data_IF_467873511895
#
_entry.id   IF_467873511895
#
_cell.length_a   1.000
_cell.length_b   1.000
_cell.length_c   1.000
_cell.angle_alpha   90.00
_cell.angle_beta   90.00
_cell.angle_gamma   90.00
#
_symmetry.space_group_name_H-M   'P 1'
#
loop_
_entity.id
_entity.type
_entity.pdbx_description
1 polymer ?
#
# COMPACT_ATOMS: atom_id res chain seq x y z
N UNK A 1 22.86 4.85 8.40
CA UNK A 1 23.84 5.24 8.95
C UNK A 1 25.13 4.71 8.19
N UNK A 2 26.34 4.96 7.72
CA UNK A 2 27.70 4.21 7.01
C UNK A 2 27.92 3.17 8.18
N UNK A 3 28.35 2.18 7.99
CA UNK A 3 29.05 1.17 9.05
C UNK A 3 30.50 1.66 9.23
N UNK A 4 30.87 2.29 8.70
CA UNK A 4 32.08 3.07 9.15
C UNK A 4 32.04 4.10 9.94
N UNK A 5 31.12 5.00 10.15
CA UNK A 5 30.53 5.95 11.16
C UNK A 5 30.30 5.54 12.13
N UNK A 6 30.09 4.12 12.26
CA UNK A 6 29.36 3.47 14.15
C UNK A 6 30.97 3.06 14.34
N UNK A 7 31.66 2.26 14.06
CA UNK A 7 32.95 1.78 13.99
C UNK A 7 33.96 3.25 14.49
N UNK A 8 34.13 3.80 13.60
CA UNK A 8 34.40 4.85 14.01
C UNK A 8 34.63 5.96 15.18
N UNK A 9 32.70 5.61 15.33
CA UNK A 9 32.12 6.49 16.55
C UNK A 9 33.26 5.60 17.98
N UNK A 10 32.92 4.10 17.51
CA UNK A 10 32.90 3.19 19.04
C UNK A 10 34.40 3.23 19.03
N UNK A 11 35.28 3.05 18.37
CA UNK A 11 36.82 3.53 18.74
C UNK A 11 37.00 4.42 19.17
N UNK A 12 36.62 5.66 18.83
CA UNK A 12 36.99 7.12 19.29
C UNK A 12 36.31 7.14 20.78
N UNK A 13 35.35 6.62 20.67
CA UNK A 13 34.65 6.53 22.31
C UNK A 13 35.59 5.81 23.64
N UNK A 14 36.20 4.77 22.89
CA UNK A 14 37.34 4.01 23.54
C UNK A 14 38.41 4.80 23.83
N UNK A 15 38.93 5.55 22.75
CA UNK A 15 40.27 5.96 22.94
C UNK A 15 40.03 7.26 23.95
N UNK A 16 38.88 8.14 23.81
CA UNK A 16 38.32 8.85 25.50
C UNK A 16 38.18 8.56 26.61
N UNK A 17 38.22 6.80 26.59
CA UNK A 17 38.20 6.66 28.06
C UNK A 17 36.55 6.14 28.44
N UNK A 18 35.93 6.26 27.54
CA UNK A 18 34.49 6.08 28.09
C UNK A 18 34.45 4.69 28.97
N UNK A 19 33.63 4.52 29.75
CA UNK A 19 33.73 3.62 30.32
C UNK A 19 32.38 2.32 29.91
N UNK A 20 31.89 2.59 29.60
CA UNK A 20 30.97 1.27 29.16
C UNK A 20 31.06 1.31 27.72
N UNK A 21 31.17 -0.57 27.25
CA UNK A 21 31.22 -0.78 26.03
C UNK A 21 30.24 -0.34 24.99
N UNK A 22 30.44 0.00 23.44
CA UNK A 22 29.56 0.34 22.89
C UNK A 22 29.73 -0.82 21.39
N UNK A 23 28.35 -1.37 21.41
CA UNK A 23 28.27 -2.48 20.54
C UNK A 23 28.07 -1.89 19.39
N UNK A 24 28.19 -2.34 18.00
CA UNK A 24 27.32 -2.12 16.89
C UNK A 24 25.98 -2.69 16.78
N UNK A 25 25.05 -3.27 17.49
CA UNK A 25 23.70 -3.54 17.62
C UNK A 25 22.76 -2.63 18.88
N UNK A 26 24.00 -1.95 19.40
CA UNK A 26 23.14 -0.99 20.35
C UNK A 26 22.46 -0.12 19.70
N UNK A 27 22.64 0.35 18.17
CA UNK A 27 21.90 1.12 17.71
C UNK A 27 20.96 0.90 16.59
N UNK A 28 20.61 -0.64 15.97
CA UNK A 28 20.08 -1.39 15.01
C UNK A 28 18.94 -0.79 15.64
N UNK A 29 18.28 -0.85 16.39
CA UNK A 29 17.06 -0.43 17.14
C UNK A 29 16.85 0.79 18.29
N UNK A 30 15.93 1.82 18.08
CA UNK A 30 16.24 2.89 19.11
C UNK A 30 16.58 2.71 20.49
N UNK A 31 17.39 3.48 21.08
CA UNK A 31 17.88 3.28 22.45
C UNK A 31 18.40 4.54 22.92
N UNK A 32 17.49 5.02 23.92
CA UNK A 32 17.36 6.58 23.72
C UNK A 32 18.07 6.21 25.01
N UNK A 33 18.00 5.32 26.73
CA UNK A 33 18.72 5.95 27.61
C UNK A 33 20.28 5.57 26.96
N UNK A 34 20.69 4.62 26.40
CA UNK A 34 22.04 4.64 26.17
C UNK A 34 22.50 5.79 25.46
N UNK A 35 22.03 6.72 24.69
CA UNK A 35 21.83 8.01 24.13
C UNK A 35 22.51 9.47 24.90
N UNK A 36 21.58 8.86 25.94
CA UNK A 36 21.13 9.49 26.71
C UNK A 36 22.55 9.92 27.70
N UNK A 37 22.79 8.77 28.39
CA UNK A 37 23.63 8.23 29.21
C UNK A 37 25.29 9.05 28.14
N UNK A 38 25.67 8.36 27.19
CA UNK A 38 26.51 9.08 26.11
C UNK A 38 26.55 10.61 25.88
N UNK A 39 25.30 11.23 25.84
CA UNK A 39 25.54 12.80 25.84
C UNK A 39 25.81 12.94 26.35
N UNK A 40 25.40 12.88 28.35
CA UNK A 40 25.94 13.18 29.42
C UNK A 40 27.56 13.24 29.67
N UNK A 41 28.05 12.05 28.87
CA UNK A 41 29.46 11.50 29.30
C UNK A 41 30.40 12.71 28.47
N UNK A 42 29.45 12.99 27.41
CA UNK A 42 30.41 13.86 26.36
C UNK A 42 30.30 15.59 27.01
N UNK A 43 29.24 15.46 27.55
CA UNK A 43 29.01 17.47 27.89
C UNK A 43 30.13 17.21 29.41
N UNK A 44 30.31 16.59 30.49
CA UNK A 44 30.81 16.21 31.34
C UNK A 44 32.45 16.92 30.90
N UNK A 45 32.68 15.84 29.88
CA UNK A 45 33.86 15.74 29.05
C UNK A 45 34.42 16.91 28.96
N UNK A 46 33.14 17.55 28.30
CA UNK A 46 33.98 18.93 27.82
C UNK A 46 33.34 20.15 28.83
N UNK A 47 32.35 20.33 29.69
CA UNK A 47 32.52 21.19 31.07
C UNK A 47 32.17 20.05 32.58
N UNK A 48 32.90 20.34 32.74
CA UNK A 48 32.48 19.23 34.41
C UNK A 48 31.13 19.73 35.26
N UNK A 49 31.26 20.92 35.29
CA UNK A 49 30.37 22.11 36.33
C UNK A 49 28.58 21.97 35.78
N UNK A 50 28.66 21.08 34.02
CA UNK A 50 27.28 20.82 33.82
C UNK A 50 26.10 20.51 34.45
N UNK A 51 25.41 20.90 35.02
CA UNK A 51 23.99 19.93 34.89
C UNK A 51 23.26 19.66 34.20
N UNK A 52 22.95 18.78 33.69
CA UNK A 52 21.88 18.15 32.60
C UNK A 52 20.92 17.37 33.49
N UNK A 53 19.85 17.72 33.28
CA UNK A 53 18.82 16.41 33.81
C UNK A 53 18.73 15.62 33.44
N UNK A 54 19.02 14.57 34.55
CA UNK A 54 19.53 13.07 33.97
C UNK A 54 18.18 11.92 34.35
N UNK A 55 16.77 13.02 34.21
CA UNK A 55 15.28 11.95 34.12
C UNK A 55 15.08 12.04 32.80
N UNK A 56 15.03 10.89 31.83
CA UNK A 56 14.41 10.64 30.72
C UNK A 56 13.61 9.41 30.67
N UNK A 57 12.92 9.40 31.61
CA UNK A 57 11.56 7.93 31.56
C UNK A 57 10.38 8.39 30.58
N UNK A 58 10.04 9.94 30.78
CA UNK A 58 8.93 10.45 30.13
C UNK A 58 9.47 11.26 28.69
N UNK A 59 8.36 11.30 27.85
CA UNK A 59 8.93 11.49 26.71
C UNK A 59 9.08 13.17 26.79
N UNK A 60 8.07 13.77 27.23
CA UNK A 60 8.67 15.38 27.69
C UNK A 60 9.94 15.55 28.31
N UNK A 61 10.11 14.71 29.05
CA UNK A 61 11.61 14.63 29.91
C UNK A 61 12.73 14.04 29.18
N UNK A 62 12.28 13.39 27.85
CA UNK A 62 13.66 13.40 26.55
C UNK A 62 13.73 14.48 25.75
N UNK A 63 12.68 15.34 25.73
CA UNK A 63 12.47 16.48 24.52
C UNK A 63 13.27 17.69 25.29
N UNK A 64 13.12 17.38 26.75
CA UNK A 64 13.63 18.86 27.49
C UNK A 64 15.13 18.05 27.28
N UNK A 65 15.44 17.06 27.61
CA UNK A 65 17.24 16.26 28.08
C UNK A 65 18.12 17.08 26.13
N UNK A 66 17.06 16.80 25.53
CA UNK A 66 17.79 16.42 24.05
C UNK A 66 18.14 18.61 23.83
N UNK A 67 16.52 19.07 24.06
CA UNK A 67 16.60 20.79 24.21
C UNK A 67 18.04 21.19 24.70
N UNK A 68 18.39 20.88 25.85
CA UNK A 68 19.48 21.29 26.91
C UNK A 68 20.68 20.62 26.75
N UNK A 69 21.00 19.71 25.93
CA UNK A 69 22.04 19.59 25.84
C UNK A 69 22.60 19.81 24.11
N UNK A 70 21.56 20.09 23.40
CA UNK A 70 21.64 20.97 22.07
C UNK A 70 22.19 22.10 22.33
N UNK A 71 21.08 23.03 23.19
CA UNK A 71 21.75 24.35 23.37
C UNK A 71 23.25 24.73 23.83
N UNK A 72 23.17 23.84 24.95
CA UNK A 72 24.97 24.08 25.41
C UNK A 72 25.69 23.52 24.43
N UNK A 73 25.59 22.59 23.86
CA UNK A 73 26.74 22.00 22.52
C UNK A 73 26.91 23.46 21.27
N UNK A 74 25.80 24.19 21.10
CA UNK A 74 25.71 25.13 20.10
C UNK A 74 26.35 26.50 20.67
N UNK A 75 25.94 26.66 22.03
CA UNK A 75 26.52 27.70 23.07
C UNK A 75 27.82 27.75 23.41
N UNK A 76 28.37 26.32 24.21
CA UNK A 76 29.69 26.59 24.60
C UNK A 76 30.44 25.48 23.73
N UNK A 77 30.77 25.22 23.40
CA UNK A 77 31.28 24.36 21.70
C UNK A 77 31.19 24.68 20.45
N UNK A 78 30.35 25.70 19.98
CA UNK A 78 29.70 26.34 18.76
C UNK A 78 29.18 24.84 17.60
N UNK A 79 28.90 23.75 18.25
CA UNK A 79 28.56 22.57 17.49
C UNK A 79 27.09 22.82 17.36
N UNK A 80 26.75 22.84 15.74
CA UNK A 80 24.95 22.66 15.56
C UNK A 80 24.67 21.45 15.13
N UNK A 81 24.02 20.49 16.43
CA UNK A 81 23.36 19.45 15.86
C UNK A 81 21.62 18.92 15.81
N UNK A 82 21.34 18.21 15.06
CA UNK A 82 20.21 17.69 14.91
C UNK A 82 19.36 16.78 15.85
N UNK A 83 18.74 17.89 16.10
CA UNK A 83 17.34 17.14 17.42
C UNK A 83 16.78 15.95 17.06
N UNK A 84 15.67 15.90 16.36
CA UNK A 84 15.43 14.80 15.53
C UNK A 84 15.86 13.89 15.32
N UNK A 85 17.44 14.04 15.07
CA UNK A 85 18.34 12.58 14.73
C UNK A 85 18.70 12.20 16.05
N UNK A 86 18.60 12.69 17.20
CA UNK A 86 19.08 12.90 18.54
C UNK A 86 18.19 11.99 19.49
N UNK A 87 16.82 12.27 18.76
CA UNK A 87 15.76 11.86 19.43
C UNK A 87 15.72 10.23 19.06
N UNK A 88 15.68 10.46 17.94
CA UNK A 88 15.64 9.16 16.98
C UNK A 88 16.28 7.89 17.32
N UNK A 89 17.49 8.32 18.26
CA UNK A 89 18.25 7.36 19.06
C UNK A 89 18.64 5.48 18.47
N UNK A 90 18.99 6.17 16.96
CA UNK A 90 19.62 4.78 15.82
C UNK A 90 20.54 5.33 15.77
N UNK A 91 21.07 4.63 14.90
CA UNK A 91 22.27 5.05 13.68
C UNK A 91 21.90 6.58 12.96
N UNK A 92 21.26 7.03 13.22
CA UNK A 92 21.37 8.52 13.22
C UNK A 92 21.93 9.19 14.17
N UNK A 93 21.31 9.15 15.42
CA UNK A 93 22.04 9.83 16.48
C UNK A 93 23.85 9.79 17.09
N UNK A 94 24.65 8.68 16.46
CA UNK A 94 25.52 8.51 15.95
C UNK A 94 26.57 9.42 15.72
N UNK A 95 25.81 10.20 14.29
CA UNK A 95 25.96 10.72 13.11
C UNK A 95 26.20 12.19 14.33
N UNK A 96 25.41 12.77 14.91
CA UNK A 96 25.53 14.06 15.95
C UNK A 96 26.53 13.93 16.64
N UNK A 97 26.12 12.31 17.72
CA UNK A 97 27.05 12.41 18.43
C UNK A 97 28.71 12.13 18.07
N UNK A 98 29.14 12.05 16.83
CA UNK A 98 30.55 11.65 16.37
C UNK A 98 30.87 13.29 16.29
N UNK A 99 29.94 14.38 16.31
CA UNK A 99 30.48 15.69 15.99
C UNK A 99 31.56 16.41 17.00
N UNK A 100 30.77 15.69 18.37
CA UNK A 100 31.34 16.13 19.39
C UNK A 100 32.47 15.13 19.78
N UNK A 101 32.39 13.77 19.80
CA UNK A 101 33.35 12.81 19.63
C UNK A 101 34.28 13.55 19.22
N UNK A 102 34.25 13.48 17.59
CA UNK A 102 35.62 14.15 16.56
C UNK A 102 36.34 15.43 17.41
N UNK A 103 35.79 16.63 17.84
CA UNK A 103 36.95 17.20 18.20
C UNK A 103 37.34 17.15 20.08
N UNK A 104 36.54 16.15 20.68
CA UNK A 104 37.66 16.30 22.12
C UNK A 104 38.30 15.09 21.19
N UNK A 105 38.28 13.96 20.85
CA UNK A 105 39.66 13.04 20.24
C UNK A 105 40.43 13.73 19.49
N UNK A 106 40.25 14.33 18.74
CA UNK A 106 41.19 15.38 17.94
C UNK A 106 41.76 16.06 18.64
N UNK A 107 41.47 17.19 19.89
CA UNK A 107 42.38 17.76 20.89
C UNK A 107 42.86 17.00 22.35
N UNK A 108 42.72 15.52 21.98
CA UNK A 108 43.61 14.46 22.68
C UNK A 108 44.65 14.22 21.94
N UNK A 109 44.92 13.91 20.56
CA UNK A 109 45.38 13.23 19.63
C UNK A 109 46.82 15.12 19.36
N UNK A 110 46.19 16.11 19.20
CA UNK A 110 47.54 17.26 19.53
C UNK A 110 47.89 17.17 20.50
N UNK A 111 47.58 17.07 22.07
CA UNK A 111 48.57 17.24 23.46
C UNK A 111 49.55 15.59 23.08
N UNK A 112 49.03 14.25 22.65
CA UNK A 112 50.04 13.29 22.59
C UNK A 112 51.55 13.57 21.98
N UNK A 113 51.17 14.29 20.62
CA UNK A 113 51.97 14.84 19.38
C UNK A 113 53.49 15.76 19.98
N UNK A 114 52.90 16.66 20.72
CA UNK A 114 53.69 17.30 21.75
C UNK A 114 54.41 16.91 22.98
N UNK A 115 54.24 15.96 23.46
CA UNK A 115 55.07 15.13 24.39
C UNK A 115 55.99 14.47 24.17
N UNK A 116 56.10 14.30 22.74
CA UNK A 116 57.22 12.76 22.78
C UNK A 116 58.70 13.36 21.82
N UNK A 117 59.07 14.73 22.07
CA UNK A 117 60.34 15.34 21.63
C UNK A 117 61.19 15.35 22.53
N UNK A 118 61.08 15.24 23.76
CA UNK A 118 62.53 15.36 24.49
C UNK A 118 62.68 13.95 25.61
N UNK A 119 63.58 13.24 24.60
CA UNK A 119 64.83 12.31 25.25
C UNK A 119 65.73 11.93 24.39
N UNK A 120 66.87 11.90 25.05
CA UNK A 120 68.54 11.31 24.74
C UNK A 120 69.46 12.17 23.45
N UNK A 121 70.47 12.11 24.14
CA UNK A 121 71.73 11.58 23.52
C UNK A 121 72.09 12.55 22.43
N UNK A 122 73.09 13.90 23.14
CA UNK A 122 73.97 14.51 22.65
C UNK A 122 75.99 13.89 22.17
N UNK A 123 75.68 12.46 22.22
CA UNK A 123 76.80 11.69 22.37
C UNK A 123 77.56 11.09 21.43
N UNK A 124 77.28 11.37 19.85
CA UNK A 124 78.02 10.90 18.78
C UNK A 124 78.28 12.07 17.84
N UNK A 125 79.40 12.81 18.01
CA UNK A 125 79.91 14.08 16.92
C UNK A 125 80.77 13.17 16.13
N UNK A 126 81.06 13.25 15.20
CA UNK A 126 82.01 12.10 14.13
C UNK A 126 80.90 11.05 13.32
N UNK A 127 79.89 11.02 12.80
CA UNK A 127 79.55 10.40 11.60
C UNK A 127 78.95 12.19 10.47
N UNK A 128 80.15 11.90 9.64
CA UNK A 128 80.35 12.91 8.34
C UNK A 128 78.72 12.72 7.78
N UNK A 129 77.80 13.66 8.21
CA UNK A 129 76.28 13.49 8.46
C UNK A 129 75.93 14.38 6.44
N UNK A 130 76.52 13.49 6.04
CA UNK A 130 76.51 13.83 4.54
C UNK A 130 74.63 14.41 4.26
N UNK A 131 73.66 13.39 4.49
CA UNK A 131 72.48 13.19 4.57
C UNK A 131 71.93 14.57 5.31
N UNK A 132 72.11 15.00 6.46
CA UNK A 132 71.55 16.17 6.67
C UNK A 132 72.12 17.31 5.88
N UNK A 133 73.20 17.61 5.49
CA UNK A 133 73.78 18.76 4.83
C UNK A 133 73.28 18.93 3.48
N UNK A 134 73.01 17.33 2.88
CA UNK A 134 72.40 17.24 1.65
C UNK A 134 70.98 17.83 1.54
N UNK A 135 70.16 16.99 2.34
CA UNK A 135 68.97 18.25 3.07
C UNK A 135 68.49 19.48 3.09
N UNK A 136 69.66 20.25 4.17
CA UNK A 136 70.08 21.87 4.17
C UNK A 136 70.16 22.12 2.61
N UNK A 137 71.33 21.32 2.20
CA UNK A 137 71.20 22.40 0.66
C UNK A 137 69.71 22.04 -0.53
N UNK A 138 69.22 21.12 -0.38
CA UNK A 138 68.07 20.88 -1.02
C UNK A 138 66.63 22.41 -0.42
N UNK A 139 67.22 22.09 0.72
CA UNK A 139 65.87 23.09 1.84
C UNK A 139 66.54 24.67 1.39
N UNK A 140 68.07 24.93 1.52
CA UNK A 140 68.88 26.47 0.51
C UNK A 140 68.06 26.31 -1.15
N UNK A 141 68.43 25.20 -1.75
CA UNK A 141 67.82 25.49 -3.20
C UNK A 141 66.03 26.30 -3.32
N UNK A 142 65.53 25.05 -2.04
CA UNK A 142 63.72 25.59 -2.40
C UNK A 142 63.78 26.73 -2.01
N UNK A 143 64.47 27.43 -0.81
CA UNK A 143 64.14 28.62 -0.12
C UNK A 143 64.98 29.49 -1.40
N UNK A 144 65.68 29.47 -2.23
CA UNK A 144 65.96 30.20 -2.93
C UNK A 144 65.25 30.21 -4.36
N UNK A 145 64.61 28.93 -4.78
CA UNK A 145 63.62 29.31 -5.89
C UNK A 145 62.08 30.30 -5.04
N UNK A 146 61.85 29.87 -3.67
CA UNK A 146 60.73 30.75 -3.16
C UNK A 146 61.06 31.93 -3.25
N UNK A 147 61.91 32.27 -2.61
CA UNK A 147 62.66 33.89 -2.93
C UNK A 147 62.54 34.53 -4.13
N UNK A 148 62.88 33.60 -5.08
CA UNK A 148 62.44 34.17 -6.52
C UNK A 148 61.50 34.82 -6.94
N UNK A 149 60.44 33.28 -6.42
CA UNK A 149 58.50 32.98 -6.57
C UNK A 149 57.90 34.10 -6.35
N UNK A 150 58.54 34.78 -4.86
CA UNK A 150 57.69 35.89 -4.03
C UNK A 150 58.21 37.33 -4.34
N UNK A 151 59.30 37.00 -5.03
CA UNK A 151 60.10 38.17 -5.77
C UNK A 151 59.18 38.57 -7.09
N UNK A 152 58.98 37.61 -7.71
CA UNK A 152 58.48 38.12 -9.01
C UNK A 152 57.02 38.28 -8.53
N UNK A 153 56.17 37.61 -7.63
CA UNK A 153 54.91 38.11 -7.51
C UNK A 153 54.60 39.60 -6.77
N UNK A 154 55.67 39.37 -5.88
CA UNK A 154 55.90 41.28 -5.68
C UNK A 154 55.99 42.04 -6.64
N UNK A 155 56.76 42.01 -7.50
CA UNK A 155 57.00 42.89 -8.77
C UNK A 155 55.59 42.69 -9.37
N UNK A 156 54.70 41.82 -9.47
CA UNK A 156 53.84 41.96 -10.50
C UNK A 156 52.71 42.77 -9.59
N UNK A 157 52.46 42.64 -8.35
CA UNK A 157 51.64 43.58 -7.64
C UNK A 157 52.23 44.55 -7.33
N UNK A 158 53.16 44.76 -7.08
CA UNK A 158 53.49 46.28 -7.09
C UNK A 158 53.72 47.09 -8.08
N UNK A 159 53.80 45.96 -9.40
CA UNK A 159 53.18 47.10 -10.45
C UNK A 159 51.87 47.52 -10.82
N UNK A 160 50.62 46.84 -10.82
CA UNK A 160 49.70 47.15 -9.85
C UNK A 160 48.76 48.25 -8.99
N UNK A 161 50.21 48.24 -8.46
CA UNK A 161 49.42 49.55 -7.15
C UNK A 161 49.07 50.68 -7.95
N UNK A 162 49.87 51.11 -8.87
CA UNK A 162 49.11 52.80 -9.45
C UNK A 162 47.98 52.19 -9.86
N UNK A 163 47.04 51.29 -10.63
CA UNK A 163 46.04 51.03 -10.96
C UNK A 163 44.88 51.62 -9.54
N UNK A 164 45.78 50.27 -8.86
CA UNK A 164 44.78 49.60 -7.53
C UNK A 164 44.97 50.77 -6.48
N UNK A 165 45.66 51.44 -6.62
CA UNK A 165 45.90 53.19 -5.23
C UNK A 165 44.38 53.84 -6.02
N UNK A 166 44.41 54.13 -7.75
CA UNK A 166 43.38 55.11 -8.45
C UNK A 166 41.84 54.60 -7.23
N UNK A 167 41.74 53.50 -8.32
CA UNK A 167 40.58 52.26 -7.87
C UNK A 167 40.54 52.35 -6.37
N UNK A 168 41.25 52.22 -5.64
CA UNK A 168 40.89 52.14 -3.85
C UNK A 168 40.63 53.60 -3.28
N UNK A 169 41.37 54.75 -3.72
CA UNK A 169 40.75 55.98 -3.19
C UNK A 169 40.05 56.62 -4.10
N UNK A 170 39.22 55.94 -5.80
CA UNK A 170 37.49 56.17 -5.90
C UNK A 170 36.89 55.79 -5.20
N UNK A 171 36.95 54.64 -4.79
CA UNK A 171 35.93 53.62 -3.82
C UNK A 171 36.07 54.27 -2.33
N UNK A 172 36.73 54.61 -1.72
CA UNK A 172 36.83 55.40 -0.70
C UNK A 172 36.20 56.75 -0.37
N UNK A 173 36.51 57.32 -1.40
CA UNK A 173 35.91 58.61 -1.92
C UNK A 173 34.33 58.44 -2.34
N UNK A 174 33.82 57.69 -2.73
CA UNK A 174 32.45 57.45 -2.95
C UNK A 174 31.32 57.64 -1.72
N UNK A 175 30.99 58.48 -1.79
CA UNK A 175 29.65 58.73 -0.44
C UNK A 175 29.08 57.33 -0.28
N UNK A 176 29.18 57.43 1.40
CA UNK A 176 27.73 56.16 0.97
C UNK A 176 26.62 56.25 1.01
N UNK A 177 25.93 55.81 0.15
CA UNK A 177 24.06 56.11 -0.19
C UNK A 177 23.23 55.78 0.68
N UNK A 178 23.48 56.11 1.94
CA UNK A 178 22.77 55.55 3.09
C UNK A 178 21.94 55.90 3.27
N UNK A 179 20.84 56.93 2.45
CA UNK A 179 19.39 57.05 1.78
C UNK A 179 18.90 56.09 1.09
N UNK A 180 19.80 55.96 0.32
CA UNK A 180 18.99 54.46 -0.75
C UNK A 180 19.03 52.92 0.31
N UNK A 181 19.91 52.54 0.66
CA UNK A 181 20.44 51.51 1.60
C UNK A 181 19.21 51.14 2.57
N UNK A 182 18.78 52.60 3.54
CA UNK A 182 17.83 52.73 4.19
C UNK A 182 16.56 52.66 3.46
N UNK A 183 16.02 53.34 2.40
CA UNK A 183 14.67 52.59 1.79
C UNK A 183 14.72 51.81 1.27
N UNK A 184 15.39 50.98 0.76
CA UNK A 184 15.58 49.41 0.33
C UNK A 184 15.32 48.67 1.57
N UNK A 185 15.95 48.85 2.63
CA UNK A 185 15.94 47.99 4.30
C UNK A 185 14.74 48.58 4.80
N UNK A 186 13.92 49.58 4.38
CA UNK A 186 12.54 49.80 4.88
C UNK A 186 11.57 48.95 3.81
N UNK A 187 11.97 49.10 2.52
CA UNK A 187 11.14 48.30 1.64
C UNK A 187 11.14 46.63 1.84
N UNK A 188 12.31 46.00 2.41
CA UNK A 188 12.23 44.61 2.55
C UNK A 188 11.65 44.40 3.33
N UNK A 189 11.59 45.46 5.07
CA UNK A 189 11.01 44.59 6.26
C UNK A 189 9.70 45.28 6.12
N UNK A 190 8.90 46.35 4.95
CA UNK A 190 7.54 46.37 4.93
C UNK A 190 7.24 44.71 4.18
N UNK A 191 7.40 44.42 3.09
CA UNK A 191 7.62 42.41 2.20
C UNK A 191 7.12 42.10 3.56
N UNK A 192 8.52 41.71 4.33
CA UNK A 192 8.48 40.68 5.03
C UNK A 192 6.92 40.93 6.19
N UNK A 193 7.02 41.79 6.64
CA UNK A 193 5.87 42.49 7.69
C UNK A 193 4.41 41.92 7.05
N UNK A 194 4.21 42.23 5.63
CA UNK A 194 2.87 42.00 4.71
C UNK A 194 3.08 40.25 4.50
N UNK A 195 4.08 40.05 3.99
CA UNK A 195 3.97 38.25 3.88
C UNK A 195 3.82 37.69 5.80
N UNK A 196 4.07 38.07 6.76
CA UNK A 196 3.76 38.08 8.42
C UNK A 196 2.39 37.48 8.16
N UNK A 197 1.72 38.88 7.84
CA UNK A 197 0.29 39.03 8.21
C UNK A 197 -0.11 38.07 7.19
N UNK A 198 -0.17 38.16 6.17
CA UNK A 198 -0.44 36.93 4.90
C UNK A 198 -0.49 35.44 5.78
N UNK A 199 0.38 35.08 6.23
CA UNK A 199 1.06 33.79 7.07
C UNK A 199 -0.07 33.88 7.73
N UNK A 200 -0.15 34.51 9.15
CA UNK A 200 -1.26 34.93 10.24
C UNK A 200 -2.80 34.30 9.66
N UNK A 201 -3.04 35.44 8.55
CA UNK A 201 -4.25 34.88 7.79
C UNK A 201 -4.82 33.51 7.56
N UNK A 202 -3.61 32.89 7.07
CA UNK A 202 -4.05 31.83 6.89
C UNK A 202 -3.80 30.66 7.61
N UNK A 203 -2.99 30.72 8.55
CA UNK A 203 -3.21 30.07 10.11
C UNK A 203 -4.45 30.38 10.64
N UNK A 204 -5.14 31.33 10.57
CA UNK A 204 -6.53 31.70 11.16
C UNK A 204 -7.48 31.21 10.52
N UNK A 205 -7.30 30.75 9.16
CA UNK A 205 -7.92 30.17 8.46
C UNK A 205 -8.08 28.40 8.54
N UNK A 206 -7.27 28.58 8.54
CA UNK A 206 -6.74 26.59 8.79
C UNK A 206 -7.26 26.59 10.11
N UNK A 207 -6.89 27.01 11.10
CA UNK A 207 -7.40 26.81 12.84
C UNK A 207 -9.03 26.81 12.54
N UNK A 208 -9.69 27.77 12.23
CA UNK A 208 -11.21 27.65 11.87
C UNK A 208 -11.62 26.52 10.85
N UNK A 209 -10.83 26.00 9.72
CA UNK A 209 -11.16 25.04 9.20
C UNK A 209 -10.99 23.76 9.67
N UNK A 210 -10.08 23.31 10.72
CA UNK A 210 -9.81 22.71 11.80
C UNK A 210 -10.76 22.07 13.33
N UNK A 211 -10.95 23.13 13.25
CA UNK A 211 -12.68 23.82 14.26
C UNK A 211 -13.19 22.86 14.15
N UNK A 212 -14.18 22.98 12.96
CA UNK A 212 -15.02 22.76 11.90
C UNK A 212 -14.79 21.39 11.69
N UNK A 213 -13.95 21.06 10.94
CA UNK A 213 -13.68 19.14 10.76
C UNK A 213 -13.87 18.65 12.16
N UNK A 214 -13.28 19.07 13.14
CA UNK A 214 -12.89 18.36 14.38
C UNK A 214 -14.25 17.88 14.93
N UNK A 215 -15.17 19.12 14.52
CA UNK A 215 -17.00 19.00 15.48
C UNK A 215 -17.66 18.51 14.40
N UNK A 216 -17.40 18.45 12.94
CA UNK A 216 -17.81 17.46 11.97
C UNK A 216 -17.43 15.54 12.72
N UNK A 217 -16.55 15.51 12.87
CA UNK A 217 -15.89 14.17 13.40
C UNK A 217 -16.47 13.64 14.53
N UNK A 218 -16.70 14.39 15.45
CA UNK A 218 -17.33 14.42 16.89
C UNK A 218 -18.61 13.83 16.45
N UNK A 219 -19.53 14.89 15.80
CA UNK A 219 -20.65 14.25 15.50
C UNK A 219 -21.00 12.90 14.72
N UNK A 220 -19.82 12.98 13.87
CA UNK A 220 -19.91 11.33 13.12
C UNK A 220 -19.90 10.28 14.11
N UNK A 221 -18.74 10.51 15.25
CA UNK A 221 -18.18 9.31 15.80
C UNK A 221 -19.78 8.84 17.05
N UNK A 222 -20.48 10.26 17.54
CA UNK A 222 -21.65 10.08 18.09
C UNK A 222 -22.65 9.18 17.27
N UNK A 223 -23.12 9.38 16.03
CA UNK A 223 -23.67 8.46 15.34
C UNK A 223 -23.56 7.41 14.71
N UNK A 224 -21.94 6.98 15.09
CA UNK A 224 -21.74 5.37 14.66
C UNK A 224 -21.70 5.20 15.78
N UNK A 225 -21.52 5.35 17.15
CA UNK A 225 -21.95 4.86 18.54
C UNK A 225 -23.39 4.48 18.65
N UNK A 226 -24.26 5.90 18.22
CA UNK A 226 -25.65 5.57 18.36
C UNK A 226 -26.24 4.37 17.58
N UNK A 227 -25.45 4.01 16.04
CA UNK A 227 -26.01 3.19 15.30
C UNK A 227 -24.97 1.92 15.23
N UNK A 228 -24.21 1.42 15.75
CA UNK A 228 -23.50 0.54 16.55
C UNK A 228 -24.26 -0.48 17.76
N UNK A 229 -24.66 0.94 18.37
CA UNK A 229 -25.45 0.04 19.66
C UNK A 229 -27.04 -0.36 19.19
N UNK A 230 -27.50 0.05 17.88
CA UNK A 230 -28.52 -0.13 17.77
C UNK A 230 -28.58 -1.47 16.60
N UNK A 231 -27.32 -1.72 16.36
CA UNK A 231 -27.06 -2.78 15.60
C UNK A 231 -26.88 -3.82 16.29
N UNK A 232 -26.35 -3.58 17.78
CA UNK A 232 -25.92 -4.94 18.80
C UNK A 232 -27.25 -5.27 19.41
N UNK A 233 -28.30 -4.12 19.42
CA UNK A 233 -29.61 -4.49 19.72
C UNK A 233 -30.18 -5.19 18.62
N UNK A 234 -30.52 -5.10 17.65
CA UNK A 234 -31.33 -5.93 16.71
C UNK A 234 -30.38 -7.47 16.15
N UNK A 235 -28.90 -7.27 16.56
CA UNK A 235 -28.65 -8.68 16.43
C UNK A 235 -28.86 -9.71 17.83
N UNK A 236 -28.68 -8.75 18.96
CA UNK A 236 -29.14 -9.66 19.86
C UNK A 236 -30.47 -10.12 19.93
N UNK A 237 -31.26 -9.80 19.46
CA UNK A 237 -33.06 -10.25 19.39
C UNK A 237 -33.10 -11.12 18.05
N UNK A 238 -33.59 -12.38 18.23
CA UNK A 238 -33.77 -13.35 17.43
C UNK A 238 -35.37 -12.71 16.58
N UNK A 239 -34.92 -13.29 15.65
CA UNK A 239 -36.28 -12.49 14.62
C UNK A 239 -37.54 -13.88 15.02
N UNK A 240 -38.53 -12.98 14.91
CA UNK A 240 -39.89 -14.17 15.70
C UNK A 240 -40.16 -14.56 14.57
N UNK A 241 -39.88 -14.98 13.30
CA UNK A 241 -40.20 -15.85 12.15
C UNK A 241 -38.87 -16.76 12.19
N UNK A 242 -38.01 -16.80 12.82
CA UNK A 242 -36.99 -18.38 13.30
C UNK A 242 -37.56 -19.55 13.76
N UNK A 243 -38.17 -19.33 14.59
CA UNK A 243 -38.92 -20.17 15.56
C UNK A 243 -40.01 -20.87 14.26
N UNK A 244 -40.84 -19.99 13.85
CA UNK A 244 -41.91 -20.71 12.58
C UNK A 244 -40.96 -21.31 11.14
N UNK A 245 -39.89 -20.57 11.21
CA UNK A 245 -38.89 -21.39 10.23
C UNK A 245 -38.26 -22.66 10.23
N UNK A 246 -37.72 -22.80 11.63
CA UNK A 246 -37.03 -24.18 11.90
C UNK A 246 -38.34 -24.87 12.34
N UNK A 247 -39.12 -24.98 12.65
CA UNK A 247 -40.83 -25.96 13.01
C UNK A 247 -40.98 -25.95 11.33
N UNK A 248 -40.93 -25.45 10.31
CA UNK A 248 -41.43 -25.95 8.51
C UNK A 248 -40.17 -26.58 8.39
N UNK A 249 -39.07 -26.32 8.71
CA UNK A 249 -38.03 -27.30 8.37
C UNK A 249 -37.75 -28.65 8.80
N UNK A 250 -37.96 -28.76 10.01
CA UNK A 250 -38.36 -29.99 10.61
C UNK A 250 -39.54 -30.43 9.92
N UNK A 251 -40.49 -30.21 9.88
CA UNK A 251 -41.67 -31.05 8.85
C UNK A 251 -41.88 -31.27 7.53
N UNK A 252 -40.43 -30.31 6.61
CA UNK A 252 -40.31 -30.48 5.75
C UNK A 252 -39.15 -31.81 5.66
N UNK A 253 -38.91 -32.03 6.79
CA UNK A 253 -37.55 -33.52 6.44
C UNK A 253 -37.86 -34.48 7.22
N UNK A 254 -39.39 -34.61 7.74
CA UNK A 254 -40.21 -35.39 8.21
C UNK A 254 -41.36 -36.15 7.17
N UNK A 255 -41.69 -35.09 6.03
CA UNK A 255 -42.40 -34.91 5.00
C UNK A 255 -42.00 -35.40 4.15
N UNK A 256 -39.95 -35.49 3.81
CA UNK A 256 -39.54 -35.83 3.19
C UNK A 256 -39.05 -37.43 3.10
N UNK A 257 -38.84 -37.54 4.32
CA UNK A 257 -38.76 -39.24 4.73
C UNK A 257 -39.83 -39.83 4.21
N UNK A 258 -41.45 -39.31 4.78
CA UNK A 258 -42.35 -40.07 4.44
C UNK A 258 -42.14 -40.32 2.85
N UNK A 259 -42.05 -39.06 2.28
CA UNK A 259 -42.51 -39.26 0.72
C UNK A 259 -41.21 -40.36 0.15
N UNK A 260 -39.82 -40.09 0.21
CA UNK A 260 -38.99 -41.60 -0.01
C UNK A 260 -39.49 -42.98 -0.11
N UNK A 261 -40.28 -42.98 1.69
CA UNK A 261 -40.57 -44.80 1.74
C UNK A 261 -41.69 -44.47 0.98
N UNK A 262 -42.89 -43.75 1.14
CA UNK A 262 -43.76 -44.07 -0.23
C UNK A 262 -43.24 -44.10 -1.62
N UNK A 263 -42.30 -43.19 -2.13
CA UNK A 263 -42.44 -43.35 -3.40
C UNK A 263 -41.12 -44.77 -3.33
N UNK A 264 -40.16 -45.60 -2.52
CA UNK A 264 -40.00 -46.74 -2.83
C UNK A 264 -41.01 -48.10 -3.15
N UNK A 265 -41.65 -47.73 -1.79
CA UNK A 265 -43.26 -48.61 -1.73
C UNK A 265 -43.77 -48.90 -3.81
N UNK A 266 -44.04 -47.32 -3.89
CA UNK A 266 -44.73 -47.21 -5.05
C UNK A 266 -43.65 -47.99 -6.37
N UNK A 267 -42.73 -47.55 -6.35
CA UNK A 267 -41.96 -48.21 -7.29
C UNK A 267 -41.46 -49.51 -7.28
N UNK A 268 -41.69 -50.30 -6.20
CA UNK A 268 -41.73 -51.80 -5.84
C UNK A 268 -43.08 -52.65 -6.16
N UNK A 269 -43.73 -51.76 -6.45
CA UNK A 269 -45.19 -52.12 -6.59
C UNK A 269 -45.84 -52.16 -8.12
N UNK A 270 -44.98 -50.87 -8.86
CA UNK A 270 -45.34 -50.86 -10.06
C UNK A 270 -44.33 -52.04 -10.96
N UNK A 271 -43.16 -51.80 -10.29
CA UNK A 271 -42.33 -53.33 -11.38
C UNK A 271 -43.18 -54.59 -11.02
N UNK A 272 -43.81 -54.92 -9.48
CA UNK A 272 -44.72 -56.42 -9.47
C UNK A 272 -45.47 -56.63 -10.26
N UNK A 273 -46.43 -54.94 -10.68
CA UNK A 273 -46.85 -54.90 -11.40
C UNK A 273 -46.78 -55.33 -13.00
N UNK A 274 -45.85 -54.51 -13.42
CA UNK A 274 -44.93 -54.74 -14.55
C UNK A 274 -44.54 -55.95 -14.44
N UNK A 275 -44.37 -57.06 -13.84
CA UNK A 275 -43.68 -58.51 -14.11
C UNK A 275 -45.21 -59.40 -13.74
N UNK A 276 -46.15 -59.17 -13.37
CA UNK A 276 -47.82 -59.77 -13.35
C UNK A 276 -47.90 -59.54 -14.94
N UNK A 277 -48.34 -58.44 -15.53
CA UNK A 277 -48.70 -58.11 -17.20
C UNK A 277 -47.75 -58.80 -17.80
N UNK A 278 -46.27 -58.53 -17.84
CA UNK A 278 -45.68 -59.59 -18.56
C UNK A 278 -46.06 -61.06 -18.08
N UNK A 279 -46.12 -62.11 -17.51
CA UNK A 279 -46.40 -63.03 -17.10
C UNK A 279 -47.89 -63.37 -17.95
N UNK A 280 -48.52 -62.49 -17.57
CA UNK A 280 -50.01 -63.07 -18.67
C UNK A 280 -50.45 -62.15 -19.81
N UNK A 281 -49.32 -62.00 -20.29
CA UNK A 281 -49.04 -61.90 -21.84
C UNK A 281 -48.19 -62.88 -22.34
N UNK A 282 -47.08 -63.34 -21.25
CA UNK A 282 -46.27 -64.69 -22.07
C UNK A 282 -47.25 -65.78 -22.13
N UNK A 283 -48.31 -66.26 -20.96
CA UNK A 283 -48.79 -66.86 -21.42
C UNK A 283 -50.33 -66.61 -22.14
N UNK A 284 -50.76 -65.84 -22.12
CA UNK A 284 -51.42 -65.61 -23.41
C UNK A 284 -50.85 -65.72 -24.69
N UNK A 285 -49.48 -65.22 -25.32
CA UNK A 285 -49.23 -65.51 -26.44
C UNK A 285 -49.01 -67.28 -26.44
N UNK A 286 -48.28 -68.04 -25.21
CA UNK A 286 -47.88 -69.59 -24.89
C UNK A 286 -50.03 -69.80 -25.58
N UNK A 287 -50.80 -69.62 -25.11
CA UNK A 287 -51.97 -69.99 -25.22
C UNK A 287 -52.46 -70.11 -26.73
N UNK A 288 -51.59 -68.58 -27.43
CA UNK A 288 -52.51 -68.53 -28.91
C UNK A 288 -51.23 -69.69 -29.28
N UNK A 289 -50.22 -69.72 -29.18
CA UNK A 289 -49.22 -70.76 -29.99
C UNK A 289 -49.75 -72.18 -29.60
N UNK A 290 -50.07 -72.68 -28.59
CA UNK A 290 -50.82 -73.66 -28.44
C UNK A 290 -51.47 -73.92 -29.16
N UNK A 291 -52.69 -73.18 -29.20
CA UNK A 291 -54.11 -73.03 -30.14
C UNK A 291 -53.78 -73.04 -31.64
N UNK A 292 -52.49 -72.09 -32.22
CA UNK A 292 -52.38 -72.19 -33.38
C UNK A 292 -51.24 -73.39 -33.94
N UNK A 293 -50.71 -74.06 -33.20
CA UNK A 293 -50.30 -75.53 -32.86
C UNK A 293 -51.35 -76.54 -33.45
N UNK A 294 -52.45 -76.42 -32.64
CA UNK A 294 -53.45 -77.65 -32.43
C UNK A 294 -54.06 -77.50 -33.73
N UNK A 295 -54.49 -76.17 -33.96
CA UNK A 295 -55.11 -75.87 -35.20
C UNK A 295 -54.28 -76.47 -36.82
N UNK A 296 -53.32 -76.51 -36.53
CA UNK A 296 -52.34 -76.78 -37.73
C UNK A 296 -52.31 -78.56 -38.09
N UNK A 297 -51.98 -78.95 -36.60
CA UNK A 297 -52.08 -80.44 -36.37
C UNK A 297 -53.64 -81.03 -36.99
N UNK A 298 -54.48 -80.16 -36.46
CA UNK A 298 -56.46 -80.85 -37.55
C UNK A 298 -55.70 -80.42 -38.84
N UNK A 299 -55.40 -79.21 -39.35
CA UNK A 299 -55.47 -78.81 -40.95
C UNK A 299 -54.31 -80.13 -41.29
N UNK A 300 -53.54 -80.79 -40.82
CA UNK A 300 -52.47 -81.77 -41.36
C UNK A 300 -53.24 -82.81 -41.10
N UNK A 301 -53.95 -83.00 -39.90
CA UNK A 301 -54.77 -84.64 -39.93
C UNK A 301 -55.71 -84.72 -40.84
N UNK A 302 -56.48 -83.69 -41.35
CA UNK A 302 -57.42 -83.40 -42.39
C UNK A 302 -56.62 -83.66 -43.31
N UNK A 303 -55.89 -83.31 -43.96
CA UNK A 303 -55.01 -83.10 -45.31
C UNK A 303 -54.45 -84.82 -44.82
N UNK A 304 -54.33 -85.45 -44.15
CA UNK A 304 -53.79 -87.05 -44.02
C UNK A 304 -55.20 -87.78 -44.04
N UNK A 305 -56.79 -87.57 -43.46
CA UNK A 305 -57.35 -88.42 -43.87
C UNK A 305 -57.96 -88.35 -45.42
N UNK A 306 -57.98 -87.07 -45.73
CA UNK A 306 -57.90 -87.26 -47.89
C UNK A 306 -56.58 -87.72 -47.99
N UNK A 307 -55.75 -88.67 -47.67
CA UNK A 307 -54.69 -88.72 -48.41
C UNK A 307 -54.69 -90.52 -47.31
N UNK A 308 -55.03 -91.44 -46.78
CA UNK A 308 -55.38 -92.52 -46.51
C UNK A 308 -56.29 -93.12 -46.32
N UNK A 309 -57.39 -92.33 -47.14
CA UNK A 309 -58.79 -93.14 -47.19
C UNK A 309 -58.98 -92.94 -48.67
N UNK A 310 -57.97 -94.18 -49.10
CA UNK A 310 -57.55 -94.45 -50.71
C UNK A 310 -59.28 -95.03 -51.01
N UNK A 311 -60.30 -94.54 -51.41
CA UNK A 311 -61.20 -94.65 -52.27
C UNK A 311 -62.55 -93.70 -52.37
N UNK A 312 -62.92 -94.00 -53.57
CA UNK A 312 -63.60 -92.83 -54.44
C UNK A 312 -63.88 -91.35 -54.20
N UNK A 313 -64.35 -90.67 -55.82
CA UNK A 313 -65.00 -89.69 -55.92
C UNK A 313 -63.54 -88.19 -56.18
N UNK A 314 -62.70 -88.38 -57.15
CA UNK A 314 -61.82 -87.92 -57.45
C UNK A 314 -62.32 -86.57 -58.57
N UNK A 315 -62.25 -85.46 -58.01
CA UNK A 315 -62.44 -84.00 -59.25
C UNK A 315 -63.77 -83.64 -59.85
N UNK A 316 -63.70 -82.36 -59.50
CA UNK A 316 -62.87 -81.36 -59.13
C UNK A 316 -63.68 -80.17 -58.91
N UNK A 317 -63.39 -78.99 -58.20
CA UNK A 317 -63.72 -77.88 -58.61
C UNK A 317 -64.98 -77.39 -58.09
N UNK A 318 -65.08 -76.49 -56.44
CA UNK A 318 -65.33 -75.26 -56.04
C UNK A 318 -66.80 -74.39 -56.24
N UNK A 319 -67.88 -74.44 -55.71
CA UNK A 319 -68.84 -73.21 -56.23
C UNK A 319 -69.99 -73.31 -54.92
N UNK A 320 -69.82 -72.46 -54.15
CA UNK A 320 -71.00 -71.67 -54.61
C UNK A 320 -70.48 -70.00 -54.48
N UNK A 321 -70.21 -69.15 -55.28
CA UNK A 321 -70.78 -67.74 -54.91
C UNK A 321 -71.32 -66.80 -53.70
N UNK A 322 -70.38 -65.85 -53.56
CA UNK A 322 -71.63 -64.89 -53.30
C UNK A 322 -70.38 -63.79 -53.98
N UNK A 323 -71.31 -62.95 -54.77
CA UNK A 323 -71.15 -61.48 -55.68
C UNK A 323 -70.95 -60.86 -54.94
N UNK A 324 -69.99 -59.42 -55.08
CA UNK A 324 -70.26 -58.34 -55.04
C UNK A 324 -68.67 -57.82 -54.72
N UNK A 325 -68.16 -57.56 -55.09
CA UNK A 325 -66.80 -56.62 -54.81
C UNK A 325 -67.03 -55.13 -54.54
N UNK A 326 -67.12 -54.37 -53.25
CA UNK A 326 -66.52 -53.25 -53.78
C UNK A 326 -67.26 -52.24 -53.18
N UNK A 327 -67.21 -52.06 -51.14
CA UNK A 327 -67.09 -50.37 -51.07
C UNK A 327 -66.74 -50.73 -49.26
N UNK A 328 -65.54 -49.83 -49.22
CA UNK A 328 -65.50 -49.31 -47.90
C UNK A 328 -66.06 -49.38 -46.80
N UNK A 329 -65.31 -50.23 -45.30
CA UNK A 329 -65.82 -49.70 -44.30
C UNK A 329 -64.37 -48.69 -43.32
N UNK A 330 -64.59 -47.55 -43.61
CA UNK A 330 -64.31 -46.77 -42.04
C UNK A 330 -62.92 -46.92 -41.40
N UNK A 331 -62.29 -46.34 -42.23
CA UNK A 331 -60.90 -45.76 -41.79
C UNK A 331 -61.56 -44.94 -41.15
N UNK A 332 -61.01 -44.61 -39.65
CA UNK A 332 -61.60 -43.65 -38.98
C UNK A 332 -61.02 -42.24 -38.85
N UNK A 333 -61.54 -41.38 -40.18
CA UNK A 333 -60.89 -39.96 -40.21
C UNK A 333 -61.59 -39.38 -39.72
N UNK A 334 -61.64 -38.67 -38.35
CA UNK A 334 -61.65 -37.44 -37.60
C UNK A 334 -62.52 -36.08 -38.26
N UNK A 335 -63.05 -35.52 -37.31
CA UNK A 335 -62.88 -34.36 -37.20
C UNK A 335 -62.85 -33.87 -36.01
N UNK A 336 -61.93 -33.05 -35.25
CA UNK A 336 -62.20 -31.82 -34.65
C UNK A 336 -62.90 -30.77 -35.38
N UNK A 337 -63.35 -29.38 -34.31
CA UNK A 337 -63.24 -29.41 -33.13
C UNK A 337 -64.80 -29.10 -32.61
N UNK A 338 -65.01 -28.53 -31.40
CA UNK A 338 -64.54 -27.10 -30.80
C UNK A 338 -64.64 -26.93 -29.49
N UNK A 339 -64.50 -26.44 -28.93
CA UNK A 339 -64.49 -25.28 -27.50
C UNK A 339 -65.88 -24.86 -26.90
N UNK A 340 -66.46 -25.22 -25.71
CA UNK A 340 -67.26 -24.29 -24.97
C UNK A 340 -66.88 -24.16 -23.52
N UNK A 341 -66.15 -23.04 -23.14
CA UNK A 341 -66.37 -21.92 -22.28
C UNK A 341 -65.73 -22.53 -20.22
N UNK A 342 -64.84 -22.63 -20.19
CA UNK A 342 -64.46 -22.35 -18.57
C UNK A 342 -64.39 -20.63 -18.44
N UNK A 343 -65.61 -20.00 -18.39
CA UNK A 343 -65.72 -18.37 -18.05
C UNK A 343 -66.34 -17.95 -17.02
N UNK A 344 -65.50 -17.62 -15.69
CA UNK A 344 -65.91 -17.00 -14.43
C UNK A 344 -65.78 -17.75 -13.44
N UNK A 345 -65.33 -17.38 -11.86
CA UNK A 345 -64.86 -15.64 -11.88
C UNK A 345 -64.46 -15.68 -10.20
N UNK A 346 -63.00 -15.15 -10.17
CA UNK A 346 -63.17 -14.68 -8.70
C UNK A 346 -61.59 -14.96 -8.61
N UNK A 347 -60.55 -13.77 -8.51
CA UNK A 347 -59.60 -13.36 -7.35
C UNK A 347 -58.28 -13.39 -7.53
N UNK A 348 -57.50 -12.58 -7.43
CA UNK A 348 -56.07 -12.14 -7.66
C UNK A 348 -55.12 -12.93 -7.54
N UNK A 349 -54.64 -13.11 -9.35
CA UNK A 349 -53.02 -12.90 -9.02
C UNK A 349 -52.49 -11.29 -8.65
N UNK A 350 -51.83 -10.98 -7.79
CA UNK A 350 -51.13 -9.78 -7.85
C UNK A 350 -49.82 -9.77 -8.02
N UNK A 351 -49.48 -9.49 -9.47
CA UNK A 351 -48.94 -8.74 -10.15
C UNK A 351 -48.08 -7.74 -9.51
N UNK A 352 -47.75 -8.04 -8.58
CA UNK A 352 -46.38 -6.85 -7.66
C UNK A 352 -45.20 -5.93 -9.22
N UNK A 353 -45.68 -5.21 -9.12
CA UNK A 353 -45.08 -4.28 -10.29
C UNK A 353 -43.95 -3.73 -8.85
N UNK A 354 -42.74 -4.20 -9.00
CA UNK A 354 -41.82 -3.29 -8.69
C UNK A 354 -40.88 -2.09 -9.16
N UNK A 355 -42.09 -1.53 -8.60
CA UNK A 355 -41.42 -0.18 -8.73
C UNK A 355 -40.54 0.20 -7.53
N UNK A 356 -39.28 -0.12 -8.16
CA UNK A 356 -38.81 0.74 -6.51
C UNK A 356 -38.58 2.08 -6.48
N UNK A 357 -38.97 1.84 -5.57
CA UNK A 357 -39.35 3.71 -5.27
C UNK A 357 -37.82 3.58 -4.12
N UNK A 358 -37.05 5.05 -4.92
CA UNK A 358 -36.42 5.86 -4.46
C UNK A 358 -35.15 5.18 -3.58
N UNK A 359 -34.43 5.12 -4.03
CA UNK A 359 -33.29 5.30 -3.16
C UNK A 359 -32.98 6.64 -3.30
N UNK A 360 -32.91 7.23 -2.11
CA UNK A 360 -32.34 8.75 -2.23
C UNK A 360 -30.78 8.30 -1.93
N UNK A 361 -30.42 8.41 -3.27
CA UNK A 361 -29.16 8.62 -3.43
C UNK A 361 -28.68 9.98 -3.42
N UNK A 362 -27.75 10.05 -1.71
CA UNK A 362 -27.51 12.27 -1.41
C UNK A 362 -26.66 11.86 -2.12
N UNK A 363 -27.30 12.99 -3.41
CA UNK A 363 -26.20 13.93 -4.30
C UNK A 363 -25.33 14.78 -3.40
N UNK A 364 -24.64 14.41 -2.57
CA UNK A 364 -23.26 15.41 -2.33
C UNK A 364 -23.18 16.18 -3.54
N UNK A 365 -23.60 17.38 -3.74
CA UNK A 365 -23.58 18.59 -4.07
C UNK A 365 -22.20 18.93 -4.22
N UNK A 366 -21.12 18.38 -4.43
CA UNK A 366 -20.26 18.94 -4.59
C UNK A 366 -19.91 20.07 -5.46
N UNK A 367 -20.03 20.60 -4.70
CA UNK A 367 -20.20 22.37 -5.28
C UNK A 367 -18.34 22.88 -5.68
N UNK A 368 -18.02 21.87 -6.76
CA UNK A 368 -16.73 22.48 -7.17
C UNK A 368 -16.70 23.74 -7.75
N UNK A 369 -16.70 24.53 -7.46
CA UNK A 369 -15.97 25.85 -7.37
C UNK A 369 -14.50 25.49 -8.36
N UNK A 370 -15.00 25.38 -9.29
CA UNK A 370 -13.75 25.31 -10.68
C UNK A 370 -13.88 27.45 -10.24
N UNK A 371 -13.15 27.57 -9.79
CA UNK A 371 -12.52 28.82 -10.02
C UNK A 371 -11.19 28.52 -10.80
N UNK A 372 -11.76 28.69 -12.42
CA UNK A 372 -10.69 28.89 -13.09
C UNK A 372 -10.39 29.92 -13.31
N UNK A 373 -9.14 30.11 -12.64
CA UNK A 373 -7.96 31.23 -12.95
C UNK A 373 -7.62 30.63 -14.09
N UNK A 374 -8.03 31.22 -15.55
CA UNK A 374 -6.83 31.39 -16.42
C UNK A 374 -5.90 31.98 -16.49
N UNK A 375 -5.03 31.36 -16.26
CA UNK A 375 -3.45 30.77 -16.55
C UNK A 375 -3.28 31.91 -18.53
N UNK A 376 -3.43 33.08 -18.18
CA UNK A 376 -2.60 33.80 -19.43
C UNK A 376 -1.31 33.02 -19.90
N UNK A 377 -1.06 31.81 -20.83
CA UNK A 377 -0.32 31.96 -21.41
C UNK A 377 1.12 33.35 -22.15
N UNK A 378 1.45 33.86 -20.54
CA UNK A 378 2.52 34.96 -21.57
C UNK A 378 3.30 34.13 -22.61
N UNK A 379 3.42 34.30 -24.10
CA UNK A 379 4.11 33.74 -24.92
C UNK A 379 5.67 34.46 -24.31
N UNK A 380 6.45 33.37 -24.23
CA UNK A 380 7.99 34.10 -23.73
C UNK A 380 8.66 34.31 -25.01
N UNK A 381 8.57 35.89 -26.24
CA UNK A 381 9.62 35.93 -27.26
C UNK A 381 10.95 35.54 -26.78
N UNK A 382 11.35 34.40 -27.45
CA UNK A 382 12.74 34.32 -27.49
C UNK A 382 13.48 35.18 -28.38
N UNK A 383 14.12 36.15 -27.69
CA UNK A 383 14.68 36.85 -29.26
C UNK A 383 16.30 36.19 -28.87
N UNK A 384 16.27 36.13 -30.02
CA UNK A 384 17.61 35.46 -30.71
C UNK A 384 17.93 36.56 -30.78
N UNK A 385 19.38 37.13 -29.84
CA UNK A 385 20.91 38.18 -30.39
C UNK A 385 21.04 37.41 -31.02
N UNK A 386 21.03 37.63 -32.31
CA UNK A 386 22.17 37.54 -33.86
C UNK A 386 23.57 38.39 -33.08
N UNK A 387 24.57 37.96 -32.52
CA UNK A 387 25.82 38.59 -33.07
C UNK A 387 25.99 38.76 -34.28
N UNK A 388 26.09 39.92 -34.46
CA UNK A 388 26.79 40.93 -36.00
C UNK A 388 28.12 41.34 -35.61
N UNK A 389 29.13 40.16 -35.70
CA UNK A 389 30.61 40.39 -36.39
C UNK A 389 30.48 41.29 -36.87
N UNK A 390 30.85 42.53 -36.60
CA UNK A 390 31.47 43.23 -38.06
C UNK A 390 32.78 44.26 -37.56
N UNK A 391 33.85 43.34 -38.50
CA UNK A 391 34.99 43.84 -38.63
C UNK A 391 35.09 45.35 -39.14
N UNK A 392 35.78 46.37 -38.76
CA UNK A 392 36.53 47.44 -39.47
C UNK A 392 37.38 48.36 -38.21
#
# INVERSE_FOLDING_TARGET
MSFRDLRNFTEMMRALGYPRLISMENFRSPNFPLVAEILIWLVKRYEPQMEIPSDVDTESDRVFFIKAVAQFMATKAHVKLNLKRLYQADGYAVKEMLKITSILYNAMKTKENTDGEQSNDENSKFKFDLGSKIADLKVARQLGSDITAKGAALFDLLGHEEDLRESRTAAIARPLEITETERALRAAVKDVTESIQMTKDLLNNVSSDEASLEAKIEKKKQDLERNQKRLQTLQSVRPAFMDEYEKIEEDLQKQYQTYVEKFHNLSFLERQLDDHHRAEQERFEEAEMAMKTRQNKLKEEEKRLMRSGAKDEDSDVDIPEDEGSDSDIDDGQQPRPRHAQISGRGGARFIGSMRGGDSEELRVKERVHLSGSGRKKKRRKVVCVQRIVRST
#
